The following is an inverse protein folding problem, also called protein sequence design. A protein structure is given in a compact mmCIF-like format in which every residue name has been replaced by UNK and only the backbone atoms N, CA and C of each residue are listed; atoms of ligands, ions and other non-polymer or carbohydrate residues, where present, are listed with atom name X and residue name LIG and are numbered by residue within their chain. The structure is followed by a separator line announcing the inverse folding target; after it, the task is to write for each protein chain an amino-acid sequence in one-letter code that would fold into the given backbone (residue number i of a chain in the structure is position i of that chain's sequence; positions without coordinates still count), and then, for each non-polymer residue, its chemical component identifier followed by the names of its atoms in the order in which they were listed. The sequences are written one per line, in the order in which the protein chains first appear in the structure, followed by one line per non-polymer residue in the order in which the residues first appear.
data_IF_099005438787
#
_entry.id   IF_099005438787
#
_cell.length_a   1.000
_cell.length_b   1.000
_cell.length_c   1.000
_cell.angle_alpha   90.00
_cell.angle_beta   90.00
_cell.angle_gamma   90.00
#
_symmetry.space_group_name_H-M   'P 1'
#
loop_
_entity.id
_entity.type
_entity.pdbx_description
1 polymer ?
#
# COMPACT_ATOMS: atom_id res chain seq x y z
N UNK A 1 -21.14 16.15 42.72
CA UNK A 1 -19.68 16.93 42.79
C UNK A 1 -19.18 15.84 41.44
N UNK A 2 -19.22 16.43 40.14
CA UNK A 2 -18.72 15.86 38.87
C UNK A 2 -18.93 17.22 38.11
N UNK A 3 -18.28 18.47 38.85
CA UNK A 3 -18.30 19.97 37.37
C UNK A 3 -17.06 20.45 37.72
N UNK A 4 -15.84 19.85 38.20
CA UNK A 4 -14.58 20.30 37.89
C UNK A 4 -13.20 19.48 37.57
N UNK A 5 -14.08 19.09 36.54
CA UNK A 5 -12.61 18.28 35.76
C UNK A 5 -12.54 18.79 34.53
N UNK A 6 -12.85 19.77 33.57
CA UNK A 6 -13.05 19.96 32.55
C UNK A 6 -12.31 20.95 32.05
N UNK A 7 -11.49 21.70 33.38
CA UNK A 7 -10.52 23.09 33.28
C UNK A 7 -9.02 22.67 33.50
N UNK A 8 -8.90 21.35 32.96
CA UNK A 8 -7.38 21.58 33.39
C UNK A 8 -6.59 20.45 32.10
N UNK A 9 -6.98 20.70 30.46
CA UNK A 9 -6.27 19.57 29.56
C UNK A 9 -6.66 20.91 28.33
N UNK A 10 -6.18 22.16 28.61
CA UNK A 10 -6.11 23.38 27.72
C UNK A 10 -5.03 23.48 27.23
N UNK A 11 -4.07 22.66 27.37
CA UNK A 11 -2.55 23.54 27.44
C UNK A 11 -1.39 22.29 26.72
N UNK A 12 -1.76 21.35 26.59
CA UNK A 12 -0.26 20.64 26.28
C UNK A 12 -0.33 20.60 24.81
N UNK A 13 0.70 21.24 24.54
CA UNK A 13 1.33 21.73 22.72
C UNK A 13 1.66 20.08 22.47
N UNK A 14 1.75 19.91 21.51
CA UNK A 14 2.19 18.44 20.88
C UNK A 14 3.92 18.34 20.55
N UNK A 15 4.10 17.72 21.58
CA UNK A 15 5.66 17.82 21.37
C UNK A 15 5.46 16.44 20.69
N UNK A 16 5.29 16.39 19.33
CA UNK A 16 6.19 15.74 18.39
C UNK A 16 6.60 16.27 17.29
N UNK A 17 7.66 16.65 16.78
CA UNK A 17 8.41 17.05 15.29
C UNK A 17 8.06 15.54 14.33
N UNK A 18 6.79 15.74 13.85
CA UNK A 18 6.56 14.59 13.01
C UNK A 18 7.48 15.56 11.35
N UNK A 19 8.91 16.21 11.57
CA UNK A 19 9.87 16.24 10.90
C UNK A 19 9.93 15.51 9.88
N UNK A 20 9.29 14.73 8.66
CA UNK A 20 9.81 13.81 7.74
C UNK A 20 11.34 15.09 7.31
N UNK A 21 12.95 14.02 7.38
CA UNK A 21 14.04 14.59 6.78
C UNK A 21 14.05 15.27 5.77
N UNK A 22 13.19 15.33 4.43
CA UNK A 22 13.25 15.52 3.34
C UNK A 22 11.80 16.56 3.47
N UNK A 23 11.66 17.58 3.21
CA UNK A 23 10.75 18.31 2.89
C UNK A 23 9.88 18.12 1.21
N UNK A 24 9.22 17.20 1.30
CA UNK A 24 8.13 16.83 0.35
C UNK A 24 7.01 17.46 0.54
N UNK A 25 6.19 18.30 -0.02
CA UNK A 25 4.69 18.55 0.00
C UNK A 25 4.06 17.59 -1.16
N UNK A 26 2.98 17.05 -0.41
CA UNK A 26 1.80 16.32 -0.96
C UNK A 26 0.92 17.12 -2.46
N UNK A 27 0.94 17.19 -3.14
CA UNK A 27 -0.16 17.77 -4.05
C UNK A 27 -0.90 17.13 -5.23
N UNK A 28 -2.36 17.30 -4.51
CA UNK A 28 -3.02 16.34 -5.56
C UNK A 28 -3.47 17.61 -6.70
N UNK A 29 -3.09 17.20 -7.82
CA UNK A 29 -3.36 17.92 -9.21
C UNK A 29 -4.57 17.28 -9.45
N UNK A 30 -5.67 18.38 -9.43
CA UNK A 30 -6.87 17.29 -10.39
C UNK A 30 -6.82 18.22 -11.42
N UNK A 31 -6.55 17.78 -12.80
CA UNK A 31 -6.45 18.26 -14.29
C UNK A 31 -7.84 18.15 -14.85
N UNK A 32 -8.26 18.96 -15.30
CA UNK A 32 -9.79 19.56 -15.72
C UNK A 32 -10.05 18.28 -17.20
N UNK A 33 -9.54 17.28 -16.68
CA UNK A 33 -10.46 15.96 -17.71
C UNK A 33 -10.07 15.02 -16.30
N UNK A 34 -10.98 14.61 -15.40
CA UNK A 34 -11.73 13.73 -14.12
C UNK A 34 -10.79 12.47 -14.33
N UNK A 35 -9.07 12.86 -14.24
CA UNK A 35 -8.47 11.42 -13.98
C UNK A 35 -7.58 12.00 -13.25
N UNK A 36 -7.45 10.87 -11.76
CA UNK A 36 -6.62 11.04 -10.78
C UNK A 36 -5.23 10.32 -11.19
N UNK A 37 -4.40 11.23 -11.45
CA UNK A 37 -2.90 10.55 -11.78
C UNK A 37 -2.10 10.71 -10.38
N UNK A 38 -1.77 9.75 -9.45
CA UNK A 38 -0.77 9.71 -8.60
C UNK A 38 0.37 9.76 -8.99
N UNK A 39 0.72 10.79 -9.03
CA UNK A 39 2.67 11.36 -9.83
C UNK A 39 3.10 11.95 -8.57
N UNK A 40 4.37 10.25 -8.86
CA UNK A 40 5.85 11.31 -7.25
C UNK A 40 6.39 11.63 -8.33
N UNK A 41 6.88 13.05 -8.48
CA UNK A 41 8.20 13.61 -9.41
C UNK A 41 9.31 13.36 -7.91
N UNK A 42 9.97 13.27 -8.16
CA UNK A 42 11.75 13.68 -7.61
C UNK A 42 12.32 14.85 -7.53
N UNK A 43 12.18 15.80 -6.60
CA UNK A 43 13.17 16.89 -6.40
C UNK A 43 14.58 16.47 -6.81
N UNK A 44 15.40 17.69 -7.80
CA UNK A 44 16.30 17.60 -7.85
C UNK A 44 17.39 17.81 -6.76
N UNK A 45 17.97 16.77 -6.28
CA UNK A 45 19.02 17.32 -5.23
C UNK A 45 20.06 18.37 -6.10
N UNK A 46 20.46 19.48 -5.88
CA UNK A 46 21.21 20.67 -5.97
C UNK A 46 22.07 20.66 -5.26
N UNK A 47 23.06 19.57 -5.70
CA UNK A 47 24.94 19.62 -4.70
C UNK A 47 25.09 20.60 -4.23
N UNK A 48 25.25 21.44 -3.73
CA UNK A 48 26.12 22.16 -3.23
C UNK A 48 27.43 21.62 -2.84
N UNK A 49 28.36 21.93 -4.27
CA UNK A 49 29.92 21.80 -3.67
C UNK A 49 30.62 23.33 -3.11
N UNK A 50 30.98 22.95 -1.86
CA UNK A 50 31.30 23.64 -0.62
C UNK A 50 32.92 23.79 -0.89
N UNK A 51 33.53 25.21 -1.45
CA UNK A 51 34.77 25.25 -1.41
C UNK A 51 35.53 25.69 -0.60
N UNK A 52 36.42 24.72 -0.23
CA UNK A 52 37.74 25.11 0.37
C UNK A 52 39.08 25.01 0.33
N UNK A 53 39.87 25.92 -0.34
CA UNK A 53 41.17 26.34 -1.12
C UNK A 53 42.04 25.90 -0.53
N UNK A 54 43.18 24.96 -1.16
CA UNK A 54 44.34 24.70 -0.46
C UNK A 54 45.29 24.66 -2.07
N UNK A 55 46.35 25.38 -1.94
CA UNK A 55 47.60 25.17 -3.13
C UNK A 55 48.36 24.23 -3.05
N UNK A 56 48.43 23.50 -3.88
CA UNK A 56 49.24 22.54 -4.14
C UNK A 56 49.90 22.33 -6.18
N UNK A 57 51.11 22.87 -6.40
CA UNK A 57 51.42 22.77 -7.89
C UNK A 57 51.62 21.12 -8.13
N UNK A 58 50.67 20.97 -9.12
CA UNK A 58 51.24 20.17 -9.95
C UNK A 58 50.40 20.31 -11.38
N UNK A 59 51.27 21.28 -12.35
CA UNK A 59 50.78 21.10 -13.88
C UNK A 59 51.54 19.97 -14.53
N UNK A 60 50.60 19.28 -14.65
CA UNK A 60 50.71 18.57 -16.33
C UNK A 60 49.35 18.26 -17.10
N UNK A 61 49.29 18.64 -18.26
CA UNK A 61 48.77 18.45 -19.65
C UNK A 61 48.62 17.41 -20.56
N UNK A 62 47.59 16.93 -20.41
CA UNK A 62 47.50 16.24 -22.02
C UNK A 62 46.06 15.30 -21.41
N UNK A 63 44.68 16.20 -22.27
CA UNK A 63 43.31 15.44 -23.30
C UNK A 63 43.41 14.12 -23.10
N UNK A 64 42.28 13.82 -23.82
CA UNK A 64 40.80 12.70 -23.71
C UNK A 64 40.58 11.96 -22.99
N UNK A 65 38.84 11.72 -22.76
CA UNK A 65 38.34 11.34 -23.87
C UNK A 65 36.70 11.40 -23.00
N UNK A 66 35.47 12.07 -23.91
CA UNK A 66 34.41 12.13 -24.49
C UNK A 66 33.32 12.07 -23.32
N UNK A 67 32.72 12.89 -23.09
CA UNK A 67 31.20 13.17 -22.90
C UNK A 67 30.42 11.76 -23.71
N UNK A 68 30.36 10.66 -23.22
CA UNK A 68 29.45 9.45 -23.93
C UNK A 68 27.98 10.38 -23.48
N UNK A 69 27.48 10.90 -24.36
CA UNK A 69 26.02 11.16 -24.42
C UNK A 69 25.72 9.34 -25.23
N UNK A 70 25.05 8.98 -24.54
CA UNK A 70 24.48 7.39 -24.36
C UNK A 70 23.30 7.91 -24.34
N UNK A 71 23.14 8.31 -26.14
CA UNK A 71 21.38 8.13 -26.60
C UNK A 71 21.12 6.71 -26.18
N UNK A 72 20.73 6.50 -24.72
CA UNK A 72 20.10 5.36 -24.51
C UNK A 72 18.71 5.69 -25.21
N UNK A 73 18.67 4.52 -26.11
CA UNK A 73 17.01 4.56 -26.85
C UNK A 73 16.52 4.06 -25.58
N UNK A 74 15.60 4.72 -25.15
CA UNK A 74 14.24 4.04 -24.32
C UNK A 74 14.22 2.91 -25.15
N UNK A 75 14.45 1.49 -24.10
CA UNK A 75 14.31 -0.01 -24.80
C UNK A 75 12.72 0.38 -24.45
N UNK A 76 12.17 -0.19 -25.00
CA UNK A 76 10.42 -0.24 -25.32
C UNK A 76 10.17 -1.06 -23.70
N UNK A 77 10.39 -0.73 -22.41
CA UNK A 77 10.17 -1.20 -21.39
C UNK A 77 8.81 -1.67 -21.61
N UNK A 78 8.54 -3.49 -21.73
CA UNK A 78 7.37 -4.19 -22.03
C UNK A 78 6.94 -3.83 -20.11
N UNK A 79 5.58 -3.11 -20.23
CA UNK A 79 4.64 -2.82 -19.39
C UNK A 79 3.62 -3.86 -19.70
N UNK A 80 2.96 -4.82 -18.70
CA UNK A 80 1.83 -5.36 -18.85
C UNK A 80 0.86 -4.58 -18.10
N UNK A 81 -0.11 -4.19 -19.26
CA UNK A 81 -1.50 -3.76 -19.24
C UNK A 81 -2.84 -4.58 -18.93
N UNK A 82 -3.13 -4.60 -17.92
CA UNK A 82 -4.57 -5.46 -17.33
C UNK A 82 -5.72 -4.59 -16.86
N UNK A 83 -6.75 -4.82 -17.68
CA UNK A 83 -8.20 -4.48 -17.30
C UNK A 83 -8.81 -5.39 -16.11
N UNK A 84 -8.83 -4.66 -14.52
CA UNK A 84 -9.71 -5.26 -13.62
C UNK A 84 -10.99 -4.29 -13.53
N UNK A 85 -12.35 -5.67 -13.58
CA UNK A 85 -13.35 -5.37 -13.59
C UNK A 85 -13.90 -6.44 -12.34
N UNK A 86 -14.96 -5.60 -11.62
CA UNK A 86 -15.82 -6.37 -10.83
C UNK A 86 -17.32 -5.34 -10.76
N UNK A 87 -18.39 -5.79 -10.58
CA UNK A 87 -19.29 -4.86 -10.46
C UNK A 87 -19.27 -3.63 -11.68
N UNK A 88 -19.21 -2.68 -10.94
CA UNK A 88 -19.25 -1.18 -11.79
C UNK A 88 -18.15 -0.60 -11.62
N UNK A 89 -16.70 -1.33 -10.84
CA UNK A 89 -15.64 -0.40 -10.65
C UNK A 89 -14.75 -1.53 -11.91
N UNK A 90 -13.75 -0.37 -12.91
CA UNK A 90 -13.04 -0.56 -13.86
C UNK A 90 -12.24 -0.08 -13.27
N UNK A 91 -10.45 -0.83 -13.19
CA UNK A 91 -9.59 -0.23 -13.34
C UNK A 91 -8.49 -0.55 -14.33
N UNK A 92 -7.51 0.08 -14.72
CA UNK A 92 -6.63 -0.23 -15.54
C UNK A 92 -5.12 0.10 -14.81
N UNK A 93 -4.34 -1.55 -14.72
CA UNK A 93 -3.19 -1.66 -14.09
C UNK A 93 -2.17 -1.92 -14.65
N UNK A 94 -0.96 -0.96 -14.75
CA UNK A 94 0.32 -0.91 -15.39
C UNK A 94 1.55 -1.29 -14.63
N UNK A 95 1.98 -2.17 -14.99
CA UNK A 95 3.23 -2.85 -14.24
C UNK A 95 4.55 -2.40 -14.69
N UNK A 96 5.28 -1.54 -14.10
CA UNK A 96 7.05 -1.75 -14.47
C UNK A 96 7.73 -3.03 -14.21
N UNK A 97 8.80 -2.89 -14.59
CA UNK A 97 9.70 -4.41 -14.78
C UNK A 97 9.92 -5.00 -13.36
N UNK A 98 10.30 -4.49 -12.33
CA UNK A 98 9.75 -4.52 -11.33
C UNK A 98 8.85 -5.41 -10.37
N UNK A 99 7.60 -4.87 -11.19
CA UNK A 99 6.53 -5.25 -11.22
C UNK A 99 5.62 -4.25 -10.26
N UNK A 100 5.85 -3.08 -10.22
CA UNK A 100 4.95 -2.06 -9.13
C UNK A 100 3.97 -1.68 -10.02
N UNK A 101 2.89 -1.96 -9.31
CA UNK A 101 1.90 -1.32 -10.17
C UNK A 101 1.19 -0.10 -9.96
N UNK A 102 1.35 0.63 -11.37
CA UNK A 102 0.15 1.80 -11.71
C UNK A 102 -1.20 1.77 -12.01
N UNK A 103 -2.12 2.35 -11.36
CA UNK A 103 -3.21 2.20 -11.34
C UNK A 103 -4.31 3.41 -11.54
N UNK A 104 -4.42 3.24 -13.32
CA UNK A 104 -5.66 4.57 -13.63
C UNK A 104 -6.97 3.86 -13.87
N UNK A 105 -7.86 4.59 -12.89
CA UNK A 105 -9.56 4.99 -13.14
C UNK A 105 -10.24 6.22 -13.62
N UNK A 106 -11.27 5.60 -13.29
CA UNK A 106 -11.88 7.44 -13.91
C UNK A 106 -12.54 7.61 -12.24
N UNK A 107 -12.69 7.36 -11.34
CA UNK A 107 -13.07 7.79 -9.51
C UNK A 107 -12.09 7.01 -9.07
N UNK A 108 -12.13 7.62 -7.79
CA UNK A 108 -11.18 7.12 -6.28
C UNK A 108 -11.51 5.24 -5.84
N UNK A 109 -12.78 5.48 -6.02
CA UNK A 109 -13.40 4.09 -5.38
C UNK A 109 -12.91 3.15 -6.55
N UNK A 110 -13.37 2.92 -7.50
CA UNK A 110 -12.46 2.11 -8.99
C UNK A 110 -10.83 2.12 -8.72
N UNK A 111 -10.38 3.17 -8.71
CA UNK A 111 -8.56 3.21 -8.14
C UNK A 111 -8.38 2.34 -7.00
N UNK A 112 -9.41 2.66 -6.30
CA UNK A 112 -8.91 2.15 -4.83
C UNK A 112 -9.11 0.21 -4.75
N UNK A 113 -10.07 -0.36 -6.17
CA UNK A 113 -10.88 -1.38 -6.61
C UNK A 113 -9.45 -1.83 -7.10
N UNK A 114 -8.77 -1.42 -7.85
CA UNK A 114 -7.55 -1.67 -8.86
C UNK A 114 -6.60 -1.96 -7.83
N UNK A 115 -5.84 -0.99 -6.85
CA UNK A 115 -5.50 -1.82 -5.90
C UNK A 115 -5.84 -2.79 -4.97
N UNK A 116 -6.84 -2.88 -4.22
CA UNK A 116 -7.46 -4.50 -4.13
C UNK A 116 -7.10 -5.31 -4.97
N UNK A 117 -7.30 -4.96 -6.22
CA UNK A 117 -7.05 -6.07 -7.38
C UNK A 117 -5.52 -6.27 -7.70
N UNK A 118 -4.64 -5.37 -7.85
CA UNK A 118 -2.98 -5.84 -7.74
C UNK A 118 -2.30 -6.10 -6.19
N UNK A 119 -3.21 -5.69 -4.81
CA UNK A 119 -2.54 -6.43 -3.72
C UNK A 119 -2.97 -8.08 -3.78
N UNK A 120 -4.44 -8.43 -4.37
CA UNK A 120 -4.62 -9.68 -4.72
C UNK A 120 -3.33 -10.32 -5.79
N UNK A 121 -3.24 -9.92 -6.97
CA UNK A 121 -1.88 -10.54 -7.55
C UNK A 121 -0.47 -10.93 -6.76
N UNK A 122 -0.42 -9.93 -6.23
CA UNK A 122 1.08 -10.22 -5.09
C UNK A 122 0.91 -10.63 -4.04
N UNK A 123 0.68 -10.44 -3.36
CA UNK A 123 0.28 -10.54 -1.68
C UNK A 123 -1.07 -11.56 -1.55
N UNK A 124 -1.56 -12.01 -2.31
CA UNK A 124 -3.04 -13.09 -1.75
C UNK A 124 -2.94 -13.57 -0.13
N UNK A 125 -1.96 -14.64 -0.24
CA UNK A 125 -1.94 -15.39 1.13
C UNK A 125 -1.55 -14.68 1.96
N UNK A 126 -0.68 -13.60 2.17
CA UNK A 126 -0.07 -12.70 2.97
C UNK A 126 -1.49 -12.42 3.80
N UNK A 127 -2.50 -11.57 3.16
CA UNK A 127 -3.99 -10.92 3.47
C UNK A 127 -4.69 -12.05 3.97
N UNK A 128 -4.87 -13.10 3.03
CA UNK A 128 -5.45 -14.28 3.60
C UNK A 128 -5.37 -14.57 5.05
N UNK A 129 -3.68 -14.58 5.16
CA UNK A 129 -3.62 -15.34 6.57
C UNK A 129 -3.63 -14.68 7.80
N UNK A 130 -3.15 -13.21 7.37
CA UNK A 130 -3.77 -11.81 8.66
C UNK A 130 -5.26 -12.09 8.24
N UNK A 131 -5.92 -12.48 8.34
CA UNK A 131 -7.51 -12.40 8.06
C UNK A 131 -7.81 -13.69 9.15
N UNK A 132 -6.99 -14.75 9.19
CA UNK A 132 -7.22 -15.76 10.73
C UNK A 132 -6.60 -15.44 11.36
N UNK A 133 -5.32 -14.37 11.20
CA UNK A 133 -4.97 -14.06 12.62
C UNK A 133 -6.27 -13.16 13.55
N UNK A 134 -6.42 -12.27 12.70
CA UNK A 134 -7.47 -10.92 13.32
C UNK A 134 -8.76 -11.51 13.76
N UNK A 135 -8.81 -12.72 12.68
CA UNK A 135 -10.17 -13.14 13.45
C UNK A 135 -10.14 -14.37 14.16
N UNK A 136 -8.68 -14.52 15.07
CA UNK A 136 -8.56 -15.98 15.68
C UNK A 136 -8.69 -17.39 14.97
N UNK A 137 -8.60 -17.63 14.18
CA UNK A 137 -8.93 -18.79 13.45
C UNK A 137 -7.85 -19.55 13.10
N UNK A 138 -6.74 -19.29 13.50
CA UNK A 138 -5.20 -19.39 12.61
C UNK A 138 -5.06 -21.39 13.16
N UNK A 139 -5.35 -21.85 14.45
CA UNK A 139 -4.75 -22.98 14.96
C UNK A 139 -6.16 -23.29 14.42
N UNK A 140 -7.43 -23.44 14.20
CA UNK A 140 -8.61 -24.40 13.53
C UNK A 140 -7.89 -24.50 12.43
N UNK A 141 -7.39 -23.85 11.05
CA UNK A 141 -7.15 -24.49 10.04
C UNK A 141 -5.53 -24.40 9.57
N UNK A 142 -4.54 -24.20 10.28
CA UNK A 142 -3.31 -24.18 10.23
C UNK A 142 -2.77 -25.28 11.65
N UNK A 143 -3.63 -25.86 12.38
CA UNK A 143 -3.06 -26.83 13.28
C UNK A 143 -2.81 -25.55 14.67
N UNK A 144 -2.54 -26.19 15.84
CA UNK A 144 -1.88 -25.60 17.20
C UNK A 144 -0.28 -24.77 16.78
N UNK A 145 0.41 -25.36 15.68
CA UNK A 145 1.61 -24.36 15.58
C UNK A 145 2.68 -25.09 16.24
N UNK A 146 4.09 -25.11 16.00
CA UNK A 146 5.32 -25.10 16.88
C UNK A 146 4.76 -24.69 18.25
N UNK A 147 4.92 -25.24 19.71
CA UNK A 147 5.06 -24.59 20.89
C UNK A 147 3.63 -24.05 20.80
N UNK A 148 2.72 -24.61 20.56
CA UNK A 148 1.23 -24.14 20.29
C UNK A 148 1.03 -23.03 19.91
N UNK A 149 2.07 -21.84 19.09
CA UNK A 149 1.86 -20.01 17.92
C UNK A 149 1.03 -20.01 17.92
N UNK A 150 0.05 -21.08 17.11
CA UNK A 150 -1.29 -20.37 16.34
C UNK A 150 -2.36 -20.29 17.92
N UNK A 151 -2.33 -20.81 18.75
CA UNK A 151 -3.16 -21.36 19.80
C UNK A 151 -3.04 -20.05 20.65
N UNK A 152 -1.79 -19.48 20.95
CA UNK A 152 -0.95 -18.31 21.73
C UNK A 152 -1.87 -17.15 21.01
N UNK A 153 -1.24 -17.04 19.60
CA UNK A 153 -1.88 -16.08 18.70
C UNK A 153 -3.60 -15.93 18.62
N UNK A 154 -3.99 -16.73 18.07
CA UNK A 154 -5.42 -16.63 18.34
C UNK A 154 -6.09 -16.30 19.86
N UNK A 155 -5.75 -16.53 20.75
CA UNK A 155 -5.31 -15.99 22.31
C UNK A 155 -5.82 -15.08 22.25
N UNK A 156 -4.30 -14.31 21.63
CA UNK A 156 -4.30 -13.00 22.32
C UNK A 156 -5.31 -11.58 21.40
N UNK A 157 -5.49 -12.37 19.58
CA UNK A 157 -6.15 -11.61 18.91
C UNK A 157 -7.72 -11.45 19.68
N UNK A 158 -8.06 -12.52 20.10
CA UNK A 158 -9.41 -12.75 20.57
C UNK A 158 -9.47 -12.02 21.58
N UNK A 159 -8.43 -11.68 22.59
CA UNK A 159 -8.35 -10.85 23.90
C UNK A 159 -8.83 -9.48 23.94
N UNK A 160 -8.03 -9.08 22.46
CA UNK A 160 -7.79 -7.82 21.71
C UNK A 160 -9.45 -7.10 21.67
N UNK A 161 -9.90 -8.44 20.95
CA UNK A 161 -11.14 -8.37 20.28
C UNK A 161 -11.46 -7.54 19.05
N UNK A 162 -10.36 -7.47 18.09
CA UNK A 162 -10.65 -6.67 17.11
C UNK A 162 -11.21 -6.61 16.09
N UNK A 163 -11.83 -7.82 15.71
CA UNK A 163 -13.06 -8.29 15.02
C UNK A 163 -14.17 -8.00 15.27
N UNK A 164 -14.71 -7.95 16.83
CA UNK A 164 -15.49 -7.63 17.41
C UNK A 164 -15.54 -5.82 17.36
N UNK A 165 -14.78 -5.11 17.55
CA UNK A 165 -14.79 -3.94 17.49
C UNK A 165 -15.03 -3.56 16.40
N UNK A 166 -13.99 -3.97 15.23
CA UNK A 166 -14.49 -3.39 13.57
C UNK A 166 -16.02 -3.45 13.42
N UNK A 167 -16.35 -4.56 13.85
CA UNK A 167 -17.75 -5.38 12.78
C UNK A 167 -19.12 -4.01 13.96
N UNK A 168 -18.51 -3.69 14.95
CA UNK A 168 -19.37 -2.68 16.21
C UNK A 168 -19.02 -1.65 15.61
N UNK A 169 -17.83 -1.25 15.05
CA UNK A 169 -17.61 0.26 14.63
C UNK A 169 -18.17 0.29 13.11
N UNK A 170 -18.40 -0.44 12.28
CA UNK A 170 -18.16 -0.41 10.92
C UNK A 170 -19.37 0.77 10.74
N UNK A 171 -20.52 0.50 11.25
CA UNK A 171 -22.11 0.90 11.10
C UNK A 171 -21.75 2.47 11.54
N UNK A 172 -21.04 3.05 12.03
CA UNK A 172 -20.49 3.88 12.53
C UNK A 172 -18.89 4.57 12.12
N UNK A 173 -18.68 4.53 10.96
CA UNK A 173 -17.91 4.36 10.24
C UNK A 173 -18.32 5.55 9.13
N UNK A 174 -17.69 6.73 8.46
CA UNK A 174 -17.76 7.50 7.61
C UNK A 174 -18.47 6.88 6.11
N UNK A 175 -19.13 7.16 5.22
CA UNK A 175 -19.80 7.11 4.05
C UNK A 175 -17.90 6.69 2.94
N UNK A 176 -17.10 7.49 3.20
CA UNK A 176 -16.16 7.45 1.99
C UNK A 176 -15.40 6.11 2.80
N UNK A 177 -15.44 6.24 4.05
CA UNK A 177 -14.40 4.37 4.70
C UNK A 177 -15.47 3.53 4.32
N UNK A 178 -16.85 3.63 4.36
CA UNK A 178 -17.39 2.18 3.68
C UNK A 178 -17.23 2.46 2.71
N UNK A 179 -17.05 2.98 1.67
CA UNK A 179 -16.98 3.09 0.06
C UNK A 179 -15.26 2.47 -0.06
N UNK A 180 -14.49 3.16 0.32
CA UNK A 180 -13.19 3.22 0.00
C UNK A 180 -13.00 1.56 0.40
N UNK A 181 -12.85 0.88 2.02
CA UNK A 181 -12.85 -0.42 2.33
C UNK A 181 -13.90 -1.67 1.51
N UNK A 182 -15.26 -0.78 0.83
CA UNK A 182 -15.75 -2.03 0.45
C UNK A 182 -14.96 -1.91 -1.48
N UNK A 183 -14.83 -0.84 -1.90
CA UNK A 183 -14.03 -1.42 -3.10
C UNK A 183 -12.85 -1.73 -3.50
N UNK A 184 -11.69 -2.00 -2.07
CA UNK A 184 -10.84 -2.18 -1.88
C UNK A 184 -10.80 -4.10 -1.90
N UNK A 185 -11.78 -4.69 -0.74
CA UNK A 185 -12.14 -5.41 -0.93
C UNK A 185 -13.15 -6.36 -1.98
N UNK A 186 -13.40 -5.48 -3.01
CA UNK A 186 -14.32 -6.06 -3.89
C UNK A 186 -13.32 -6.24 -4.67
N UNK A 187 -12.25 -5.70 -5.03
CA UNK A 187 -10.92 -5.74 -6.00
C UNK A 187 -10.34 -6.94 -5.24
N UNK A 188 -9.60 -7.35 -4.18
CA UNK A 188 -9.10 -8.97 -3.81
C UNK A 188 -9.80 -9.66 -3.78
N UNK A 189 -11.32 -9.71 -3.50
CA UNK A 189 -11.92 -10.77 -3.92
C UNK A 189 -12.49 -10.99 -5.24
N UNK A 190 -12.21 -9.88 -6.43
CA UNK A 190 -12.40 -9.96 -7.54
C UNK A 190 -10.92 -10.96 -8.14
N UNK A 191 -10.41 -10.37 -7.67
CA UNK A 191 -9.07 -11.43 -7.98
C UNK A 191 -9.11 -12.98 -7.89
N UNK A 192 -9.73 -13.23 -6.50
CA UNK A 192 -9.95 -14.43 -6.17
C UNK A 192 -10.41 -15.30 -6.94
N UNK A 193 -11.93 -14.36 -7.58
CA UNK A 193 -13.12 -14.81 -8.14
C UNK A 193 -12.37 -15.50 -9.67
N UNK A 194 -12.10 -14.39 -9.96
CA UNK A 194 -11.17 -14.74 -11.67
C UNK A 194 -10.17 -15.96 -11.96
N UNK A 195 -9.25 -15.93 -10.47
CA UNK A 195 -7.91 -16.69 -10.42
C UNK A 195 -8.77 -18.07 -9.97
N UNK A 196 -9.22 -18.18 -8.90
CA UNK A 196 -9.95 -19.37 -8.27
C UNK A 196 -8.48 -20.07 -7.48
N UNK A 197 -9.32 -20.67 -6.13
CA UNK A 197 -8.54 -20.48 -5.13
C UNK A 197 -7.69 -21.84 -5.41
N UNK A 198 -7.77 -22.88 -6.50
CA UNK A 198 -6.83 -23.68 -6.76
C UNK A 198 -6.10 -23.31 -8.04
N UNK A 199 -5.88 -21.84 -8.30
CA UNK A 199 -4.83 -20.87 -9.42
C UNK A 199 -4.18 -19.96 -8.75
N UNK A 200 -4.16 -19.93 -7.38
CA UNK A 200 -3.38 -18.79 -6.78
C UNK A 200 -1.75 -19.15 -6.27
N UNK A 201 -1.24 -17.84 -6.38
CA UNK A 201 0.43 -18.19 -6.92
C UNK A 201 0.48 -18.01 -5.03
N UNK A 202 1.70 -19.47 -4.44
CA UNK A 202 1.80 -18.69 -3.29
C UNK A 202 1.54 -20.01 -2.45
N UNK A 203 2.15 -19.89 -0.93
CA UNK A 203 1.82 -21.12 -0.26
C UNK A 203 0.18 -21.44 0.27
N UNK A 204 -0.54 -20.48 -0.01
CA UNK A 204 -2.48 -20.63 -0.10
C UNK A 204 -2.77 -21.21 -1.11
N UNK A 205 -2.38 -22.06 -1.72
CA UNK A 205 -2.87 -22.53 -3.18
C UNK A 205 -3.58 -23.42 -2.94
N UNK A 206 -5.57 -23.98 -2.76
CA UNK A 206 -5.86 -24.73 -3.25
C UNK A 206 -6.54 -25.15 -1.12
N UNK A 207 -6.16 -23.96 -0.39
CA UNK A 207 -5.99 -23.99 1.05
C UNK A 207 -7.86 -23.50 0.90
N UNK A 208 -8.43 -24.66 2.00
CA UNK A 208 -10.03 -24.27 2.52
C UNK A 208 -10.14 -23.43 3.30
N UNK A 209 -9.20 -22.78 3.52
CA UNK A 209 -9.61 -20.96 4.53
C UNK A 209 -9.34 -19.89 3.53
N UNK A 210 -9.05 -20.12 2.57
CA UNK A 210 -9.13 -19.68 1.75
C UNK A 210 -10.54 -19.09 0.60
N UNK A 211 -10.88 -17.93 0.97
CA UNK A 211 -12.28 -17.02 0.74
C UNK A 211 -12.38 -15.73 0.77
N UNK A 212 -13.57 -15.13 -0.09
CA UNK A 212 -13.74 -13.48 0.48
C UNK A 212 -13.71 -13.13 1.77
N UNK A 213 -13.36 -11.67 1.31
CA UNK A 213 -13.18 -11.12 2.56
C UNK A 213 -14.42 -9.87 2.77
N UNK A 214 -14.98 -9.56 4.16
CA UNK A 214 -15.62 -8.26 4.10
C UNK A 214 -15.05 -6.95 4.26
N UNK A 215 -15.65 -6.04 3.96
CA UNK A 215 -14.87 -4.65 4.16
C UNK A 215 -15.12 -4.36 5.76
N UNK A 216 -15.95 -5.13 6.90
CA UNK A 216 -15.89 -5.17 8.17
C UNK A 216 -14.45 -5.79 8.56
#
# INVERSE_FOLDING_TARGET
MAHEAITALGQLRPLWPLRCSDGGEIHVGFPERGSVVLEFRPVRATAAVGLLASISLCSSLLTSCTTDESTANPEAVESTVQAAKAGEYLATIRRTTDGVPHILAADFESAIFGQGWASGEDHFCTLADQMLKVTSTRAKFLGPGKDNANIDSDFAWKSIGIEAIARADWPKESDRAHRFLTAFTDGWNGYLNKTGVENLTGFCKGAPWVRPISAE
#
